data_IF_219784041898
#
_entry.id   IF_219784041898
#
_cell.length_a   1.000
_cell.length_b   1.000
_cell.length_c   1.000
_cell.angle_alpha   90.00
_cell.angle_beta   90.00
_cell.angle_gamma   90.00
#
_symmetry.space_group_name_H-M   'P 1'
#
loop_
_entity.id
_entity.type
_entity.pdbx_description
1 polymer ?
#
# COMPACT_ATOMS: atom_id res chain seq x y z
N UNK A 1 -0.28 -17.50 -30.11
CA UNK A 1 -1.36 -17.23 -29.43
C UNK A 1 -1.74 -15.95 -29.16
N UNK A 2 -3.04 -16.01 -29.68
CA UNK A 2 -3.92 -14.47 -29.59
C UNK A 2 -3.59 -13.86 -27.85
N UNK A 3 -3.15 -12.93 -27.75
CA UNK A 3 -2.78 -12.27 -25.73
C UNK A 3 -4.37 -12.15 -25.82
N UNK A 4 -4.49 -12.70 -24.72
CA UNK A 4 -6.02 -12.52 -23.66
C UNK A 4 -6.09 -10.96 -23.54
N UNK A 5 -6.76 -10.37 -24.01
CA UNK A 5 -7.52 -9.06 -23.26
C UNK A 5 -7.77 -9.35 -21.70
N UNK A 6 -7.28 -8.36 -21.36
CA UNK A 6 -7.58 -8.31 -19.82
C UNK A 6 -8.04 -6.91 -18.88
N UNK A 7 -9.26 -7.05 -17.86
CA UNK A 7 -9.93 -6.01 -17.94
C UNK A 7 -10.23 -5.66 -16.19
N UNK A 8 -10.11 -4.68 -15.83
CA UNK A 8 -10.56 -4.53 -13.90
C UNK A 8 -12.12 -3.73 -13.92
N UNK A 9 -13.15 -4.55 -13.42
CA UNK A 9 -14.52 -4.15 -13.25
C UNK A 9 -14.39 -2.54 -12.80
N UNK A 10 -15.06 -1.40 -13.02
CA UNK A 10 -15.48 -0.20 -12.59
C UNK A 10 -16.69 -0.20 -11.91
N UNK A 11 -17.84 -0.76 -11.83
CA UNK A 11 -18.77 -0.88 -11.17
C UNK A 11 -19.08 -1.95 -10.63
N UNK A 12 -19.88 -1.88 -9.62
CA UNK A 12 -20.48 -3.42 -8.70
C UNK A 12 -21.27 -4.12 -10.45
N UNK A 13 -20.97 -5.40 -10.27
CA UNK A 13 -22.24 -6.13 -11.27
C UNK A 13 -23.15 -6.56 -10.50
N UNK A 14 -24.15 -6.25 -10.93
CA UNK A 14 -25.57 -6.93 -10.30
C UNK A 14 -26.18 -7.98 -10.88
N UNK A 15 -27.25 -8.88 -10.18
CA UNK A 15 -27.50 -9.83 -11.02
C UNK A 15 -29.05 -8.97 -11.50
N UNK A 16 -29.23 -9.23 -12.81
CA UNK A 16 -30.13 -9.02 -14.22
C UNK A 16 -31.42 -9.18 -13.67
N UNK A 17 -31.67 -10.59 -13.09
CA UNK A 17 -32.59 -11.46 -12.58
C UNK A 17 -33.71 -10.24 -11.34
N UNK A 18 -32.68 -9.52 -10.87
CA UNK A 18 -32.98 -8.49 -9.88
C UNK A 18 -33.61 -7.00 -10.21
N UNK A 19 -32.78 -7.02 -11.26
CA UNK A 19 -33.08 -5.12 -11.40
C UNK A 19 -34.75 -4.93 -12.21
N UNK A 20 -35.07 -5.94 -12.19
CA UNK A 20 -36.53 -5.99 -13.38
C UNK A 20 -37.70 -5.90 -12.61
N UNK A 21 -37.67 -5.73 -11.58
CA UNK A 21 -39.29 -5.47 -10.54
C UNK A 21 -38.98 -4.30 -10.03
N UNK A 22 -40.27 -3.67 -10.46
CA UNK A 22 -40.13 -2.03 -9.94
C UNK A 22 -39.71 -1.45 -8.37
N UNK A 23 -39.65 0.01 -8.22
CA UNK A 23 -38.90 0.70 -7.19
C UNK A 23 -39.32 -0.27 -6.09
N UNK A 24 -40.33 -0.41 -6.04
CA UNK A 24 -41.80 -1.82 -4.38
C UNK A 24 -41.11 -2.65 -4.47
N UNK A 25 -40.74 -3.64 -5.73
CA UNK A 25 -40.80 -4.60 -5.09
C UNK A 25 -39.05 -5.34 -5.09
N UNK A 26 -38.44 -4.17 -5.42
CA UNK A 26 -36.89 -3.95 -4.85
C UNK A 26 -36.85 -3.18 -3.61
N UNK A 27 -37.56 -2.68 -3.04
CA UNK A 27 -37.69 -2.55 -2.08
C UNK A 27 -38.01 -3.52 -0.83
N UNK A 28 -39.15 -3.78 -1.22
CA UNK A 28 -39.86 -5.21 0.00
C UNK A 28 -38.74 -6.20 -0.58
N UNK A 29 -38.21 -6.26 -1.31
CA UNK A 29 -37.25 -7.67 -1.44
C UNK A 29 -35.90 -7.50 -0.30
N UNK A 30 -35.59 -6.53 -0.41
CA UNK A 30 -34.42 -5.02 0.01
C UNK A 30 -34.77 -5.38 1.76
N UNK A 31 -35.68 -5.30 1.75
CA UNK A 31 -36.27 -5.37 3.56
C UNK A 31 -37.09 -6.39 4.06
N UNK A 32 -37.07 -7.75 3.40
CA UNK A 32 -37.45 -8.87 3.74
C UNK A 32 -36.38 -10.05 3.57
N UNK A 33 -35.14 -9.99 2.90
CA UNK A 33 -34.44 -10.46 2.32
C UNK A 33 -32.99 -9.79 2.24
N UNK A 34 -32.60 -8.26 3.07
CA UNK A 34 -31.19 -7.88 2.87
C UNK A 34 -31.25 -7.32 1.08
N UNK A 35 -30.16 -6.57 1.00
CA UNK A 35 -29.91 -6.65 -0.62
C UNK A 35 -29.27 -8.01 -0.97
N UNK A 36 -29.49 -8.53 -2.26
CA UNK A 36 -28.37 -9.38 -2.78
C UNK A 36 -26.82 -8.96 -2.88
N UNK A 37 -26.16 -9.89 -2.46
CA UNK A 37 -24.89 -9.71 -2.76
C UNK A 37 -24.72 -9.23 -4.64
N UNK A 38 -23.41 -8.60 -5.20
CA UNK A 38 -23.22 -8.49 -6.13
C UNK A 38 -22.49 -9.57 -6.99
N UNK A 39 -22.80 -9.81 -8.16
CA UNK A 39 -22.37 -11.07 -8.51
C UNK A 39 -20.41 -10.74 -8.74
N UNK A 40 -19.68 -9.62 -9.32
CA UNK A 40 -18.52 -9.43 -8.68
C UNK A 40 -18.11 -7.69 -8.56
N UNK A 41 -17.86 -7.50 -7.15
CA UNK A 41 -17.82 -6.09 -7.05
C UNK A 41 -16.36 -5.13 -8.02
N UNK A 42 -16.43 -4.08 -8.34
CA UNK A 42 -15.71 -3.11 -8.28
C UNK A 42 -14.10 -3.51 -7.93
N UNK A 43 -13.31 -3.48 -8.83
CA UNK A 43 -12.00 -3.91 -9.00
C UNK A 43 -11.74 -4.95 -9.05
N UNK A 44 -12.81 -6.01 -9.12
CA UNK A 44 -12.59 -7.32 -9.91
C UNK A 44 -11.75 -7.82 -10.94
N UNK A 45 -10.56 -8.74 -11.31
CA UNK A 45 -9.74 -8.64 -12.44
C UNK A 45 -10.15 -10.03 -13.18
N UNK A 46 -10.63 -9.59 -14.45
CA UNK A 46 -10.65 -10.52 -15.53
C UNK A 46 -10.13 -10.64 -16.93
N UNK A 47 -9.91 -12.03 -17.48
CA UNK A 47 -9.69 -11.93 -18.91
C UNK A 47 -11.16 -12.22 -19.92
N UNK A 48 -11.11 -11.96 -20.88
CA UNK A 48 -11.67 -11.82 -21.79
C UNK A 48 -11.83 -13.85 -22.04
N UNK A 49 -13.12 -14.60 -22.09
CA UNK A 49 -13.18 -15.87 -22.93
C UNK A 49 -12.97 -15.98 -24.35
N UNK A 50 -12.64 -17.26 -24.68
CA UNK A 50 -12.55 -17.52 -26.09
C UNK A 50 -13.02 -16.81 -26.88
N UNK A 51 -13.10 -16.78 -28.22
CA UNK A 51 -14.41 -15.82 -29.40
C UNK A 51 -15.44 -17.30 -29.50
N UNK A 52 -15.36 -18.64 -29.08
CA UNK A 52 -16.43 -19.36 -29.77
C UNK A 52 -17.23 -19.64 -27.95
N UNK A 53 -16.32 -18.96 -27.04
CA UNK A 53 -17.61 -18.76 -25.52
C UNK A 53 -18.34 -17.12 -25.56
N UNK A 54 -18.01 -16.52 -26.87
CA UNK A 54 -18.23 -15.08 -27.06
C UNK A 54 -19.89 -14.84 -27.07
N UNK A 55 -20.81 -14.28 -26.18
CA UNK A 55 -22.38 -13.99 -26.54
C UNK A 55 -22.08 -14.03 -28.08
N UNK A 56 -22.83 -14.15 -29.23
CA UNK A 56 -23.67 -14.16 -30.13
C UNK A 56 -24.86 -12.95 -30.50
N UNK A 57 -24.34 -11.92 -31.05
CA UNK A 57 -24.53 -11.19 -31.07
C UNK A 57 -26.46 -11.28 -31.65
N UNK A 58 -27.19 -10.89 -30.56
CA UNK A 58 -28.52 -10.79 -30.78
C UNK A 58 -28.98 -8.92 -30.79
N UNK A 59 -29.33 -8.83 -31.93
CA UNK A 59 -29.55 -7.27 -32.25
C UNK A 59 -30.42 -6.57 -31.30
N UNK A 60 -28.90 -5.34 -30.57
CA UNK A 60 -29.67 -4.52 -29.22
C UNK A 60 -28.41 -4.92 -28.49
N UNK A 61 -27.98 -6.06 -28.16
CA UNK A 61 -26.80 -6.62 -27.00
C UNK A 61 -25.40 -6.47 -27.52
N UNK A 62 -24.72 -6.19 -28.46
CA UNK A 62 -23.53 -5.98 -29.31
C UNK A 62 -22.40 -4.93 -28.15
N UNK A 63 -22.95 -4.86 -27.01
CA UNK A 63 -21.86 -4.17 -26.61
C UNK A 63 -21.41 -5.33 -24.95
N UNK A 64 -22.25 -6.41 -25.41
CA UNK A 64 -21.58 -7.21 -23.99
C UNK A 64 -20.18 -8.43 -24.30
N UNK A 65 -19.62 -8.36 -23.14
CA UNK A 65 -18.67 -9.44 -23.00
C UNK A 65 -18.71 -10.70 -21.97
N UNK A 66 -17.93 -12.01 -22.52
CA UNK A 66 -18.02 -13.03 -21.40
C UNK A 66 -16.74 -13.22 -20.96
N UNK A 67 -16.52 -13.24 -19.69
CA UNK A 67 -15.21 -13.15 -18.54
C UNK A 67 -15.69 -13.75 -17.77
N UNK A 68 -14.01 -14.31 -17.88
CA UNK A 68 -13.44 -15.38 -15.81
C UNK A 68 -12.74 -14.64 -15.26
N UNK A 69 -12.79 -14.99 -13.90
CA UNK A 69 -12.04 -14.13 -13.37
C UNK A 69 -10.71 -14.50 -13.31
N UNK A 70 -9.79 -13.90 -13.03
CA UNK A 70 -8.52 -13.94 -13.05
C UNK A 70 -7.83 -14.89 -11.84
N UNK A 71 -8.73 -14.38 -10.73
CA UNK A 71 -8.45 -15.23 -9.24
C UNK A 71 -9.27 -15.91 -8.97
N UNK A 72 -10.56 -15.65 -9.50
CA UNK A 72 -11.87 -16.67 -9.05
C UNK A 72 -11.94 -17.09 -10.77
N UNK A 73 -11.14 -18.54 -10.91
CA UNK A 73 -10.96 -19.00 -12.23
C UNK A 73 -12.75 -19.79 -12.33
N UNK A 74 -13.51 -20.00 -11.67
CA UNK A 74 -14.98 -20.52 -11.90
C UNK A 74 -16.25 -19.29 -11.95
N UNK A 75 -15.79 -18.33 -11.80
CA UNK A 75 -15.77 -16.89 -12.00
C UNK A 75 -16.09 -16.86 -13.27
N UNK A 76 -17.55 -16.77 -14.01
CA UNK A 76 -17.85 -16.62 -15.13
C UNK A 76 -19.12 -15.22 -15.22
N UNK A 77 -18.39 -14.49 -15.87
CA UNK A 77 -19.65 -13.08 -15.98
C UNK A 77 -20.02 -12.75 -17.94
N UNK A 78 -21.24 -12.51 -17.81
CA UNK A 78 -21.37 -11.16 -19.14
C UNK A 78 -21.66 -10.12 -18.41
N UNK A 79 -20.98 -9.36 -19.04
CA UNK A 79 -21.06 -7.67 -18.45
C UNK A 79 -21.21 -6.59 -19.69
N UNK A 80 -21.51 -5.29 -19.61
CA UNK A 80 -21.28 -3.83 -21.11
C UNK A 80 -20.10 -4.39 -20.53
N UNK A 81 -19.06 -3.91 -21.84
CA UNK A 81 -18.09 -3.17 -22.13
C UNK A 81 -17.60 -1.86 -21.39
N UNK A 82 -18.84 -1.28 -21.29
CA UNK A 82 -19.05 -0.34 -20.44
C UNK A 82 -18.56 -0.17 -19.10
N UNK A 83 -18.61 -0.96 -18.42
CA UNK A 83 -18.42 -1.52 -17.16
C UNK A 83 -16.69 -1.82 -17.03
N UNK A 84 -16.04 -2.44 -17.69
CA UNK A 84 -15.09 -2.74 -17.64
C UNK A 84 -13.75 -1.33 -18.51
N UNK A 85 -12.91 -1.40 -17.52
CA UNK A 85 -11.32 -0.66 -18.23
C UNK A 85 -10.59 -2.03 -18.77
N UNK A 86 -10.32 -1.59 -19.49
CA UNK A 86 -9.07 -2.16 -20.57
C UNK A 86 -7.81 -2.07 -19.43
N UNK A 87 -6.95 -3.17 -19.31
CA UNK A 87 -5.59 -3.15 -18.18
C UNK A 87 -4.30 -3.88 -19.06
N UNK A 88 -3.39 -3.49 -19.03
CA UNK A 88 -2.37 -4.34 -19.16
C UNK A 88 -1.91 -5.54 -18.47
N UNK A 89 -1.60 -6.71 -19.47
CA UNK A 89 -1.32 -7.64 -18.67
C UNK A 89 -0.76 -7.48 -17.50
N UNK A 90 0.74 -6.86 -17.58
CA UNK A 90 1.78 -6.65 -16.43
C UNK A 90 1.29 -5.58 -15.29
N UNK A 91 0.28 -4.85 -15.35
CA UNK A 91 -0.81 -4.19 -14.58
C UNK A 91 -1.71 -4.94 -13.57
N UNK A 92 -2.29 -6.28 -14.51
CA UNK A 92 -3.14 -7.06 -14.21
C UNK A 92 -2.35 -8.24 -13.10
N UNK A 93 -0.99 -8.61 -13.55
CA UNK A 93 -0.22 -9.27 -12.81
C UNK A 93 -0.19 -8.42 -11.17
N UNK A 94 0.44 -6.79 -11.44
CA UNK A 94 0.73 -6.22 -10.17
C UNK A 94 -0.61 -6.11 -9.45
N UNK A 95 -1.32 -5.76 -9.54
CA UNK A 95 -2.98 -5.62 -9.65
C UNK A 95 -3.50 -6.67 -8.60
N UNK A 96 -3.37 -8.25 -9.21
CA UNK A 96 -3.98 -9.25 -8.65
C UNK A 96 -3.37 -9.52 -7.26
N UNK A 97 -1.93 -9.29 -6.86
CA UNK A 97 -1.51 -9.45 -5.67
C UNK A 97 -2.16 -7.99 -4.82
N UNK A 98 -2.73 -7.48 -4.96
CA UNK A 98 -3.52 -6.53 -4.30
C UNK A 98 -4.75 -6.92 -3.75
N UNK A 99 -4.86 -7.35 -2.44
CA UNK A 99 -5.83 -7.56 -1.90
C UNK A 99 -7.19 -6.86 -1.63
N UNK A 100 -7.05 -5.86 -1.90
CA UNK A 100 -8.28 -4.95 -1.53
C UNK A 100 -8.93 -4.02 -3.55
N UNK A 101 -9.66 -4.34 -3.71
CA UNK A 101 -10.57 -4.73 -4.77
C UNK A 101 -10.33 -2.54 -5.32
N UNK A 102 -10.85 -1.92 -3.85
CA UNK A 102 -10.58 -0.93 -4.15
C UNK A 102 -9.41 0.03 -4.19
N UNK A 103 -8.35 -0.55 -3.67
CA UNK A 103 -7.11 -0.33 -3.73
C UNK A 103 -6.56 -0.43 -5.36
N UNK A 104 -6.93 -1.70 -5.93
CA UNK A 104 -6.84 -1.68 -7.54
C UNK A 104 -7.17 -0.62 -8.42
N UNK A 105 -9.08 -0.42 -8.12
CA UNK A 105 -9.22 0.88 -8.87
C UNK A 105 -7.89 1.91 -8.67
N UNK A 106 -8.05 2.19 -7.70
CA UNK A 106 -7.34 3.38 -6.93
C UNK A 106 -5.35 3.36 -7.35
N UNK A 107 -5.23 2.37 -7.43
CA UNK A 107 -3.86 2.37 -8.46
C UNK A 107 -3.95 2.57 -9.72
N UNK A 108 -4.99 2.13 -10.66
CA UNK A 108 -4.87 2.90 -11.81
C UNK A 108 -5.54 4.09 -12.49
N UNK A 109 -6.22 4.48 -11.13
CA UNK A 109 -6.56 6.10 -11.46
C UNK A 109 -5.63 6.94 -10.69
N UNK A 110 -5.04 7.01 -9.95
CA UNK A 110 -4.41 7.76 -9.15
C UNK A 110 -2.54 7.59 -8.62
N UNK A 111 -2.03 6.19 -8.96
CA UNK A 111 -0.90 5.54 -8.70
C UNK A 111 -0.19 4.69 -10.36
N UNK A 112 -0.63 5.33 -10.94
CA UNK A 112 -0.28 5.51 -12.46
C UNK A 112 1.69 5.19 -12.56
N UNK A 113 1.99 6.12 -12.32
CA UNK A 113 3.90 5.59 -11.98
C UNK A 113 3.88 4.95 -10.98
N UNK A 114 3.53 4.72 -10.04
CA UNK A 114 3.76 3.70 -9.20
C UNK A 114 3.94 1.99 -10.36
N UNK A 115 2.67 2.06 -10.85
CA UNK A 115 2.80 0.64 -11.84
C UNK A 115 3.15 0.65 -13.11
N UNK A 116 4.14 2.01 -13.26
CA UNK A 116 4.80 1.99 -14.25
C UNK A 116 6.20 1.65 -13.70
N UNK A 117 6.64 2.06 -12.14
CA UNK A 117 7.58 1.25 -11.54
C UNK A 117 8.04 -0.09 -11.44
N UNK A 118 6.71 -0.36 -10.98
CA UNK A 118 5.93 -2.19 -10.69
C UNK A 118 6.88 -2.94 -11.58
N UNK A 119 7.10 -2.91 -12.85
CA UNK A 119 7.19 -2.83 -13.90
C UNK A 119 8.75 -3.08 -14.34
N UNK A 120 9.42 -2.06 -13.87
CA UNK A 120 10.75 -1.83 -14.43
C UNK A 120 11.90 -3.14 -13.48
N UNK A 121 13.11 -3.07 -14.19
CA UNK A 121 14.38 -3.57 -13.17
C UNK A 121 14.33 -2.42 -11.79
N UNK A 122 13.99 -3.02 -10.30
CA UNK A 122 13.84 -2.07 -9.79
C UNK A 122 14.75 -2.91 -8.24
N UNK A 123 15.64 -3.69 -8.61
CA UNK A 123 16.01 -4.48 -7.41
C UNK A 123 17.33 -3.28 -6.76
N UNK A 124 17.99 -2.93 -5.42
CA UNK A 124 18.12 -2.53 -5.27
C UNK A 124 17.85 -0.86 -4.72
N UNK A 125 16.58 -0.46 -5.30
CA UNK A 125 16.25 0.68 -5.23
C UNK A 125 15.26 0.59 -3.69
N UNK A 126 15.63 2.26 -3.31
CA UNK A 126 15.30 2.70 -1.99
C UNK A 126 13.88 3.04 -2.17
N UNK A 127 12.79 2.17 -1.33
CA UNK A 127 11.29 2.50 -0.92
C UNK A 127 11.14 2.43 0.10
N UNK A 128 9.52 3.14 0.56
CA UNK A 128 9.07 3.10 1.64
C UNK A 128 8.52 2.00 1.93
N UNK A 129 8.13 1.61 2.82
CA UNK A 129 6.79 0.07 2.52
C UNK A 129 6.09 0.27 4.23
N UNK A 130 4.85 0.32 3.67
CA UNK A 130 3.70 0.62 4.35
C UNK A 130 3.91 -0.21 5.83
N UNK A 131 4.07 -0.21 7.05
CA UNK A 131 3.83 -1.37 7.73
C UNK A 131 2.25 -1.11 8.51
N UNK A 132 1.40 -2.12 8.44
CA UNK A 132 0.38 -1.88 8.51
C UNK A 132 0.24 -2.20 10.64
N UNK A 133 1.16 -2.87 11.08
CA UNK A 133 1.11 -2.76 12.51
C UNK A 133 1.82 -1.38 13.19
N UNK A 134 2.93 -0.98 12.95
CA UNK A 134 3.05 0.17 13.00
C UNK A 134 2.30 1.41 12.77
N UNK A 135 1.42 1.16 11.37
CA UNK A 135 0.82 2.27 10.95
C UNK A 135 1.46 3.39 10.21
N UNK A 136 2.51 3.04 9.75
CA UNK A 136 3.47 3.62 8.52
C UNK A 136 4.49 3.26 7.90
N UNK A 137 4.94 4.20 7.39
CA UNK A 137 5.70 4.02 6.08
C UNK A 137 7.24 3.67 6.70
N UNK A 138 8.02 2.97 6.13
CA UNK A 138 9.77 2.50 6.88
C UNK A 138 10.70 2.26 5.95
N UNK A 139 11.43 2.92 5.84
CA UNK A 139 12.73 3.07 4.89
C UNK A 139 13.56 1.55 4.64
N UNK A 140 13.23 0.75 3.43
CA UNK A 140 13.53 -0.37 2.65
C UNK A 140 14.37 -0.52 1.33
N UNK A 141 14.71 -1.50 1.11
CA UNK A 141 14.98 -1.78 -0.06
C UNK A 141 15.04 -2.73 -0.88
N UNK A 142 14.53 -2.62 -2.18
CA UNK A 142 14.00 -3.99 -2.81
C UNK A 142 14.88 -4.90 -2.91
N UNK A 143 14.78 -6.57 -3.34
CA UNK A 143 15.66 -7.63 -3.46
C UNK A 143 15.03 -8.45 -3.93
N UNK A 144 13.77 -8.42 -4.82
CA UNK A 144 12.47 -9.31 -5.37
C UNK A 144 11.63 -8.54 -6.05
N UNK A 145 11.64 -8.79 -7.43
CA UNK A 145 10.55 -8.51 -7.67
C UNK A 145 10.04 -9.75 -9.02
N UNK A 146 8.74 -10.64 -8.39
CA UNK A 146 8.08 -11.82 -9.08
C UNK A 146 7.56 -12.61 -8.18
N UNK A 147 6.83 -13.58 -9.32
CA UNK A 147 5.47 -14.47 -8.88
C UNK A 147 6.30 -15.02 -7.39
N UNK A 148 5.22 -15.14 -6.21
CA UNK A 148 5.58 -15.70 -4.89
C UNK A 148 4.51 -16.47 -4.61
N UNK A 149 4.35 -17.76 -5.08
CA UNK A 149 3.11 -19.34 -4.70
C UNK A 149 3.51 -19.05 -3.20
N UNK A 150 2.00 -19.01 -2.75
CA UNK A 150 0.44 -19.64 -3.82
C UNK A 150 0.41 -18.07 -3.76
N UNK A 151 0.24 -17.08 -3.42
CA UNK A 151 -0.05 -15.58 -4.01
C UNK A 151 -0.18 -15.41 -5.74
N UNK A 152 -1.25 -14.70 -5.85
CA UNK A 152 -1.73 -14.79 -7.48
C UNK A 152 -0.66 -13.42 -7.84
N UNK A 153 -0.15 -13.04 -8.79
CA UNK A 153 -0.02 -12.23 -9.05
C UNK A 153 1.63 -11.88 -8.62
N UNK A 154 2.79 -10.40 -8.82
CA UNK A 154 3.86 -10.06 -8.78
C UNK A 154 3.78 -9.77 -7.13
N UNK A 155 4.90 -10.25 -6.23
CA UNK A 155 5.29 -9.63 -4.94
C UNK A 155 6.60 -8.90 -5.34
N UNK A 156 6.68 -8.40 -4.11
CA UNK A 156 7.90 -7.52 -3.78
C UNK A 156 8.39 -8.12 -2.86
N UNK A 157 9.68 -8.53 -3.05
CA UNK A 157 10.48 -9.02 -1.59
C UNK A 157 11.57 -8.06 -1.11
N UNK A 158 11.14 -7.06 0.08
CA UNK A 158 12.23 -5.96 0.56
C UNK A 158 13.16 -5.94 1.55
N UNK A 159 14.01 -5.59 2.03
CA UNK A 159 14.80 -5.63 3.17
C UNK A 159 14.66 -4.08 4.06
N UNK A 160 13.93 -4.44 5.48
CA UNK A 160 13.96 -3.24 6.23
C UNK A 160 15.40 -2.58 6.62
N UNK A 161 15.84 -1.84 5.98
CA UNK A 161 17.07 -0.97 6.14
C UNK A 161 16.89 0.16 7.61
N UNK A 162 16.25 0.70 7.78
CA UNK A 162 15.78 1.24 8.69
C UNK A 162 16.13 0.61 10.30
N UNK A 163 17.22 0.76 10.79
CA UNK A 163 17.74 0.60 11.85
C UNK A 163 16.86 -0.15 13.06
N UNK A 164 15.89 0.95 13.15
CA UNK A 164 14.69 0.85 14.30
C UNK A 164 14.03 -0.20 13.92
N UNK A 165 13.56 -0.43 12.78
CA UNK A 165 12.09 -1.49 12.27
C UNK A 165 13.23 -2.66 12.13
N UNK A 166 14.41 -3.01 11.70
CA UNK A 166 15.25 -4.16 11.25
C UNK A 166 14.57 -5.39 11.23
N UNK A 167 13.96 -5.78 12.59
CA UNK A 167 13.81 -6.77 13.36
C UNK A 167 12.20 -6.88 12.81
N UNK A 168 11.24 -5.97 11.97
CA UNK A 168 9.96 -6.06 12.06
C UNK A 168 9.47 -7.05 10.70
N UNK A 169 10.77 -7.42 10.16
CA UNK A 169 10.55 -8.03 9.12
C UNK A 169 10.38 -9.65 9.31
N UNK A 170 9.87 -10.39 8.76
CA UNK A 170 9.47 -11.83 9.06
C UNK A 170 10.28 -12.61 8.02
N UNK A 171 11.35 -12.28 7.69
CA UNK A 171 11.91 -13.61 6.72
C UNK A 171 13.23 -13.08 6.45
N UNK A 172 14.13 -13.77 6.09
CA UNK A 172 15.71 -13.64 5.80
C UNK A 172 16.18 -13.82 4.13
N UNK A 173 15.45 -13.61 3.37
CA UNK A 173 14.69 -14.29 1.91
C UNK A 173 13.97 -15.39 1.82
N UNK A 174 13.63 -16.29 2.21
CA UNK A 174 13.18 -17.30 2.20
C UNK A 174 11.50 -17.55 2.44
N UNK A 175 10.99 -17.88 1.28
CA UNK A 175 9.81 -18.46 1.36
C UNK A 175 9.41 -19.55 0.97
N UNK A 176 8.52 -20.60 2.05
CA UNK A 176 8.22 -22.25 1.60
C UNK A 176 9.18 -22.79 1.06
N UNK A 177 10.02 -22.87 1.85
CA UNK A 177 11.30 -23.86 1.46
C UNK A 177 12.42 -23.05 0.15
N UNK A 178 12.12 -22.28 -0.61
CA UNK A 178 12.39 -21.86 -1.75
C UNK A 178 13.44 -20.05 -0.82
N UNK A 179 14.27 -19.90 -1.84
CA UNK A 179 15.09 -18.77 -1.18
C UNK A 179 14.98 -17.83 -2.81
N UNK A 180 14.26 -16.67 -2.50
CA UNK A 180 13.99 -15.42 -3.60
C UNK A 180 15.14 -14.65 -3.24
N UNK A 181 15.64 -14.34 -1.85
CA UNK A 181 16.58 -12.80 -1.67
C UNK A 181 17.69 -13.34 -0.91
N UNK A 182 18.55 -12.68 -0.21
CA UNK A 182 19.30 -12.41 1.02
C UNK A 182 19.19 -11.33 1.60
N UNK A 183 19.01 -11.02 3.08
CA UNK A 183 18.98 -10.08 4.03
C UNK A 183 19.46 -10.62 5.10
N UNK A 184 19.37 -9.90 6.15
CA UNK A 184 19.46 -10.12 7.77
C UNK A 184 18.33 -10.92 8.16
N UNK A 185 18.48 -11.87 8.89
CA UNK A 185 17.19 -12.77 9.77
C UNK A 185 16.47 -11.46 10.19
N UNK A 186 15.06 -11.82 9.72
CA UNK A 186 13.86 -11.21 10.49
C UNK A 186 13.68 -9.68 10.01
N UNK A 187 15.02 -9.15 9.31
CA UNK A 187 14.50 -8.05 7.96
C UNK A 187 13.86 -7.92 6.53
N UNK A 188 13.68 -9.11 5.89
CA UNK A 188 13.09 -9.23 4.64
C UNK A 188 11.11 -9.28 5.29
N UNK A 189 10.69 -8.63 4.40
CA UNK A 189 9.48 -9.11 4.12
C UNK A 189 8.76 -9.23 2.32
N UNK A 190 7.86 -10.14 1.93
CA UNK A 190 7.20 -9.43 1.08
C UNK A 190 5.79 -9.19 0.90
N UNK A 191 5.64 -7.77 0.17
CA UNK A 191 4.33 -7.08 -0.07
C UNK A 191 3.79 -7.09 -1.46
N UNK A 192 2.78 -6.35 -1.49
CA UNK A 192 2.03 -6.59 -2.87
C UNK A 192 2.75 -4.69 -3.29
N UNK A 193 2.30 -4.15 -4.53
CA UNK A 193 3.36 -2.67 -4.80
C UNK A 193 1.91 -1.85 -4.16
N UNK A 194 1.11 -1.84 -3.65
CA UNK A 194 0.11 -0.74 -3.12
C UNK A 194 1.05 -0.67 -1.68
N UNK A 195 1.70 -1.52 -0.89
CA UNK A 195 2.39 -1.15 0.16
C UNK A 195 3.57 -0.31 -0.29
N UNK A 196 4.20 -0.28 -1.15
CA UNK A 196 5.49 0.55 -1.40
C UNK A 196 4.44 2.03 -2.11
N UNK A 197 5.97 2.89 -1.71
CA UNK A 197 5.95 4.42 -1.81
C UNK A 197 7.41 4.44 -2.82
N UNK A 198 7.66 4.86 -3.66
CA UNK A 198 8.80 5.10 -4.41
C UNK A 198 9.07 7.18 -3.92
N UNK A 199 10.30 7.09 -3.35
CA UNK A 199 10.86 8.55 -2.80
C UNK A 199 10.84 8.99 -4.05
N UNK A 200 10.31 10.36 -4.21
CA UNK A 200 10.60 10.82 -5.11
C UNK A 200 11.72 11.59 -5.21
N UNK A 201 13.00 11.47 -5.62
CA UNK A 201 14.10 12.11 -6.35
C UNK A 201 13.90 14.07 -6.34
N UNK A 202 13.62 14.56 -5.62
CA UNK A 202 14.08 15.81 -5.79
C UNK A 202 15.23 15.83 -6.59
N UNK A 203 14.60 16.14 -8.28
CA UNK A 203 16.04 17.02 -8.93
C UNK A 203 16.04 18.06 -7.78
N UNK A 204 17.92 18.45 -7.79
CA UNK A 204 18.33 19.69 -7.11
C UNK A 204 17.60 21.07 -7.62
N UNK A 205 17.10 21.65 -7.67
CA UNK A 205 16.35 22.98 -7.21
C UNK A 205 16.77 23.52 -6.09
N UNK A 206 18.28 24.00 -5.86
CA UNK A 206 18.31 24.58 -4.46
C UNK A 206 17.12 25.87 -4.21
N UNK A 207 16.64 25.55 -3.16
CA UNK A 207 15.82 26.49 -2.30
C UNK A 207 16.57 26.36 -1.24
N UNK A 208 16.92 27.49 -1.25
CA UNK A 208 18.13 28.01 0.33
C UNK A 208 16.75 28.13 1.21
N UNK A 209 17.06 27.46 2.01
CA UNK A 209 16.97 27.58 3.89
C UNK A 209 17.02 29.11 4.12
N UNK A 210 16.01 29.92 4.02
CA UNK A 210 16.34 31.18 4.68
C UNK A 210 16.44 30.37 6.39
N UNK A 211 17.38 30.99 7.21
CA UNK A 211 16.85 30.84 8.99
C UNK A 211 16.85 32.36 9.50
N UNK A 212 15.95 32.51 9.24
CA UNK A 212 15.20 33.74 10.28
C UNK A 212 15.84 33.62 11.34
N UNK A 213 17.08 34.29 11.96
CA UNK A 213 18.02 34.78 13.05
C UNK A 213 17.65 36.09 13.67
N UNK A 214 16.65 35.94 14.57
CA UNK A 214 15.91 37.47 14.63
C UNK A 214 16.89 38.29 15.12
N UNK A 215 17.72 39.43 14.61
CA UNK A 215 18.28 40.61 15.15
C UNK A 215 17.54 41.32 15.54
N UNK A 216 17.42 41.71 16.87
CA UNK A 216 17.10 42.78 17.64
C UNK A 216 18.13 44.03 17.78
N UNK A 217 18.59 44.92 17.31
CA UNK A 217 18.97 46.16 17.18
C UNK A 217 19.12 46.66 18.94
N UNK A 218 20.60 47.12 19.54
CA UNK A 218 20.76 48.02 20.82
C UNK A 218 20.43 49.66 20.45
N UNK A 219 19.32 49.96 20.87
CA UNK A 219 19.70 51.69 21.27
C UNK A 219 19.98 52.14 22.51
N UNK A 220 20.81 52.61 23.07
CA UNK A 220 21.34 52.83 24.25
C UNK A 220 20.94 54.30 25.05
N UNK A 221 21.09 54.35 25.76
CA UNK A 221 21.58 55.95 26.97
C UNK A 221 20.01 55.59 27.91
N UNK A 222 20.25 56.16 29.02
CA UNK A 222 21.25 56.27 30.02
C UNK A 222 20.66 56.50 31.45
N UNK A 223 21.56 56.87 32.39
CA UNK A 223 21.50 57.37 33.87
C UNK A 223 21.05 55.99 34.93
N UNK A 224 21.98 56.12 36.01
CA UNK A 224 21.90 55.70 37.35
C UNK A 224 21.45 56.76 38.50
N UNK A 225 21.26 56.91 40.06
CA UNK A 225 21.68 55.49 40.71
C UNK A 225 20.76 55.46 42.10
N UNK A 226 21.10 54.66 42.85
CA UNK A 226 20.62 54.37 44.45
C UNK A 226 19.43 53.35 44.17
N UNK A 227 19.43 52.26 45.30
CA UNK A 227 20.37 51.82 46.37
C UNK A 227 19.64 50.91 47.47
N UNK A 228 20.36 50.02 48.28
CA UNK A 228 19.76 49.25 49.15
C UNK A 228 18.76 48.20 49.13
N UNK A 229 19.07 47.10 49.32
CA UNK A 229 19.53 46.30 50.58
C UNK A 229 18.30 44.85 50.47
N UNK A 230 19.22 43.33 51.76
CA UNK A 230 18.81 42.27 51.51
C UNK A 230 18.22 41.13 50.67
N UNK A 231 18.80 40.22 50.85
CA UNK A 231 19.18 39.52 51.91
C UNK A 231 17.87 38.30 52.63
N UNK A 232 18.41 37.03 51.75
CA UNK A 232 18.15 35.92 52.66
C UNK A 232 18.19 34.60 51.73
N UNK A 233 19.02 34.04 52.75
CA UNK A 233 19.15 32.59 52.43
C UNK A 233 18.39 31.41 52.15
N UNK A 234 18.99 30.48 51.37
CA UNK A 234 18.16 28.92 51.41
C UNK A 234 18.95 27.91 51.00
N UNK A 235 20.11 27.50 52.14
CA UNK A 235 20.39 25.94 51.89
C UNK A 235 19.51 24.96 51.88
N UNK A 236 20.06 23.70 51.05
CA UNK A 236 21.15 22.63 51.40
C UNK A 236 20.78 21.43 51.60
N UNK A 237 21.64 20.38 50.98
CA UNK A 237 21.73 19.27 50.98
C UNK A 237 22.66 18.83 49.57
N UNK A 238 23.58 18.83 49.71
CA UNK A 238 24.92 17.73 49.99
C UNK A 238 24.48 16.24 50.03
N UNK A 239 24.91 15.36 48.56
CA UNK A 239 26.12 14.52 48.68
C UNK A 239 25.64 13.22 49.71
N UNK A 240 26.15 12.40 48.71
CA UNK A 240 27.06 11.68 48.31
C UNK A 240 26.49 10.58 47.76
N UNK A 241 27.12 9.85 46.65
CA UNK A 241 28.22 8.66 45.84
C UNK A 241 28.67 7.42 47.30
N UNK A 242 28.26 6.13 46.94
CA UNK A 242 29.54 5.09 46.34
C UNK A 242 29.11 3.97 46.64
N UNK A 243 29.76 2.87 45.47
CA UNK A 243 29.93 1.82 45.16
C UNK A 243 29.79 0.87 45.78
N UNK A 244 29.17 -0.41 45.61
CA UNK A 244 30.49 -1.92 45.61
C UNK A 244 29.67 -3.21 45.47
N UNK A 245 30.43 -4.10 44.32
CA UNK A 245 29.83 -5.45 43.96
C UNK A 245 29.64 -6.53 45.32
N UNK A 246 28.87 -7.45 45.10
CA UNK A 246 29.38 -8.84 44.66
C UNK A 246 28.38 -10.25 44.40
N UNK A 247 28.75 -11.05 43.82
CA UNK A 247 28.52 -12.09 43.77
C UNK A 247 28.42 -13.43 44.66
N UNK A 248 27.26 -14.42 45.23
CA UNK A 248 27.26 -15.66 44.75
C UNK A 248 26.31 -16.40 45.11
N UNK A 249 25.46 -17.12 43.64
CA UNK A 249 26.27 -18.59 43.84
C UNK A 249 25.46 -19.46 44.77
N UNK A 250 24.24 -20.37 44.11
CA UNK A 250 24.02 -21.76 44.06
C UNK A 250 23.21 -21.99 45.34
N UNK A 251 21.93 -22.10 45.66
CA UNK A 251 21.82 -23.74 45.62
C UNK A 251 20.10 -23.92 44.92
#
# INVERSE_FOLDING_TARGET
>A
MEKESTFILIRDLEDPSTQGSGVLWGMLSNYVYGTLPPIALKGELFAALPADEQPVGTVGIDDKIALRGLKQKCLKVECPKEDLQVISENDAQLLLAVQSYNERCRMLSEKQDLLRWGVTENEGCQVLVWMDDLKKNVAAVVHYNGALPPYDGIMFGVEIVDPRFRNRGTTDGIFRCQRYFRCAPGAGIFVSLDKLTIPVKETDEHVKEESSQDDYTCIGDEVKPSGEDSGMESSGHSLMETELLQERART
#
